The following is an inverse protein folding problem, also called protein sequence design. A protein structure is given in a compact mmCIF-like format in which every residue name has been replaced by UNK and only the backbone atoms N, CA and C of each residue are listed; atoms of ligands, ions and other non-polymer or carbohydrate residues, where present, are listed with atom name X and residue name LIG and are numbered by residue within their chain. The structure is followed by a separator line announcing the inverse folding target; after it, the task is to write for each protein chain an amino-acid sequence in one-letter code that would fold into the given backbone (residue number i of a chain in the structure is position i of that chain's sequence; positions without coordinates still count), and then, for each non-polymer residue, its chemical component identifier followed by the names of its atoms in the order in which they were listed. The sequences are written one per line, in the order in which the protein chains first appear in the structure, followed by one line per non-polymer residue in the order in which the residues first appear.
data_IF_556258578168
#
_entry.id   IF_556258578168
#
_cell.length_a   1.000
_cell.length_b   1.000
_cell.length_c   1.000
_cell.angle_alpha   90.00
_cell.angle_beta   90.00
_cell.angle_gamma   90.00
#
_symmetry.space_group_name_H-M   'P 1'
#
loop_
_entity.id
_entity.type
_entity.pdbx_description
1 polymer ?
#
# COMPACT_ATOMS: atom_id res chain seq x y z
N UNK A 1 -32.39 -48.03 34.30
CA UNK A 1 -32.09 -49.39 34.08
C UNK A 1 -30.59 -49.41 32.85
N UNK A 2 -29.35 -49.18 33.10
CA UNK A 2 -28.66 -49.73 32.05
C UNK A 2 -27.94 -50.70 31.28
N UNK A 3 -27.83 -51.22 29.96
CA UNK A 3 -26.54 -52.48 29.91
C UNK A 3 -25.50 -51.62 28.77
N UNK A 4 -24.90 -53.06 28.76
CA UNK A 4 -23.93 -52.97 27.73
C UNK A 4 -24.29 -53.55 26.00
N UNK A 5 -23.91 -52.92 25.30
CA UNK A 5 -24.13 -53.78 23.91
C UNK A 5 -22.53 -53.83 23.22
N UNK A 6 -22.72 -55.07 22.53
CA UNK A 6 -21.07 -54.67 21.83
C UNK A 6 -20.84 -54.29 20.14
N UNK A 7 -20.33 -53.21 20.35
CA UNK A 7 -20.53 -52.79 18.32
C UNK A 7 -18.91 -52.92 17.97
N UNK A 8 -18.81 -53.86 16.65
CA UNK A 8 -17.68 -54.32 16.58
C UNK A 8 -16.80 -54.42 18.13
N UNK A 9 -15.65 -54.10 17.63
CA UNK A 9 -14.10 -54.60 18.74
C UNK A 9 -14.37 -53.44 20.09
N UNK A 10 -15.42 -52.60 20.23
CA UNK A 10 -15.75 -51.19 21.35
C UNK A 10 -17.27 -51.96 22.16
N UNK A 11 -17.49 -51.08 23.28
CA UNK A 11 -18.40 -51.22 24.06
C UNK A 11 -19.52 -50.43 23.84
N UNK A 12 -20.63 -50.39 23.77
CA UNK A 12 -21.26 -48.83 23.64
C UNK A 12 -22.50 -49.48 24.73
N UNK A 13 -22.75 -48.22 25.72
CA UNK A 13 -23.60 -48.36 26.65
C UNK A 13 -25.22 -47.59 26.32
N UNK A 14 -26.11 -48.78 26.65
CA UNK A 14 -27.62 -48.18 26.24
C UNK A 14 -28.34 -48.34 27.77
N UNK A 15 -29.18 -46.92 27.50
CA UNK A 15 -29.68 -46.78 28.95
C UNK A 15 -30.86 -46.23 28.79
N UNK A 16 -32.18 -46.50 30.01
CA UNK A 16 -33.46 -45.26 30.10
C UNK A 16 -33.53 -44.42 31.24
N UNK A 17 -33.43 -43.58 30.55
CA UNK A 17 -33.42 -41.84 31.24
C UNK A 17 -35.00 -41.23 31.17
N UNK A 18 -35.85 -41.24 32.00
CA UNK A 18 -37.42 -40.05 31.77
C UNK A 18 -38.09 -40.72 30.55
N UNK A 19 -38.25 -42.04 30.63
CA UNK A 19 -38.95 -42.81 29.73
C UNK A 19 -37.83 -42.54 28.00
N UNK A 20 -37.40 -42.53 28.06
CA UNK A 20 -36.12 -41.89 26.66
C UNK A 20 -35.47 -42.91 26.65
N UNK A 21 -35.27 -43.65 25.42
CA UNK A 21 -33.60 -44.54 25.37
C UNK A 21 -32.45 -43.52 24.81
N UNK A 22 -31.27 -43.41 25.41
CA UNK A 22 -30.40 -42.90 24.97
C UNK A 22 -29.14 -44.51 25.02
N UNK A 23 -28.42 -43.77 24.03
CA UNK A 23 -27.01 -44.71 23.69
C UNK A 23 -25.73 -43.93 23.12
N UNK A 24 -24.67 -44.68 23.76
CA UNK A 24 -23.33 -43.75 24.12
C UNK A 24 -22.26 -44.68 23.73
N UNK A 25 -21.42 -44.51 22.66
CA UNK A 25 -20.27 -45.46 22.71
C UNK A 25 -19.27 -45.35 23.77
N UNK A 26 -18.61 -46.22 24.98
CA UNK A 26 -17.73 -46.02 25.35
C UNK A 26 -16.38 -46.00 25.09
N UNK A 27 -16.02 -46.30 23.62
CA UNK A 27 -14.79 -46.06 23.58
C UNK A 27 -13.79 -47.35 23.69
N UNK A 28 -14.23 -48.08 24.40
CA UNK A 28 -13.06 -49.13 25.61
C UNK A 28 -13.63 -50.91 24.61
N UNK A 29 -12.55 -51.18 24.76
CA UNK A 29 -12.73 -52.98 23.96
C UNK A 29 -12.16 -53.51 24.77
N UNK A 30 -12.20 -53.28 26.74
CA UNK A 30 -12.36 -53.87 27.57
C UNK A 30 -13.28 -53.82 28.47
N UNK A 31 -13.66 -55.29 29.10
CA UNK A 31 -15.08 -55.37 29.34
C UNK A 31 -15.13 -54.92 30.88
N UNK A 32 -14.02 -55.08 31.97
CA UNK A 32 -14.14 -53.94 33.30
C UNK A 32 -14.22 -52.46 33.17
N UNK A 33 -13.35 -52.05 32.14
CA UNK A 33 -13.61 -50.74 32.04
C UNK A 33 -15.56 -50.33 31.32
N UNK A 34 -15.88 -51.18 30.81
CA UNK A 34 -16.98 -50.74 30.48
C UNK A 34 -18.15 -51.43 31.29
N UNK A 35 -17.99 -52.05 32.24
CA UNK A 35 -19.06 -52.35 33.39
C UNK A 35 -18.60 -51.28 34.32
N UNK A 36 -17.46 -50.92 34.85
CA UNK A 36 -17.29 -49.49 35.83
C UNK A 36 -17.78 -48.59 35.05
N UNK A 37 -18.27 -48.40 33.94
CA UNK A 37 -18.47 -47.20 33.45
C UNK A 37 -20.02 -47.28 33.40
N UNK A 38 -20.68 -48.35 33.25
CA UNK A 38 -22.10 -48.58 33.27
C UNK A 38 -22.63 -48.57 35.33
N UNK A 39 -21.79 -48.70 36.18
CA UNK A 39 -22.03 -48.78 37.46
C UNK A 39 -21.99 -47.50 37.93
N UNK A 40 -21.15 -46.64 37.26
CA UNK A 40 -21.37 -45.09 37.42
C UNK A 40 -22.24 -44.31 36.89
N UNK A 41 -22.71 -44.86 35.36
CA UNK A 41 -24.24 -44.43 35.36
C UNK A 41 -25.34 -44.64 36.34
N UNK A 42 -25.14 -45.63 36.20
CA UNK A 42 -26.36 -46.14 37.59
C UNK A 42 -26.56 -45.36 38.81
N UNK A 43 -25.72 -45.41 39.37
CA UNK A 43 -25.20 -44.61 40.26
C UNK A 43 -25.53 -43.13 40.03
N UNK A 44 -24.76 -42.71 38.88
CA UNK A 44 -25.60 -40.79 38.34
C UNK A 44 -27.16 -40.59 37.97
N UNK A 45 -27.24 -41.57 37.96
CA UNK A 45 -29.06 -41.76 37.62
C UNK A 45 -30.03 -41.40 38.79
N UNK A 46 -29.24 -43.05 39.73
CA UNK A 46 -30.49 -43.14 40.71
C UNK A 46 -29.71 -41.58 41.47
N UNK A 47 -28.94 -40.70 41.33
CA UNK A 47 -28.52 -39.74 42.16
C UNK A 47 -29.40 -38.45 41.60
N UNK A 48 -29.86 -38.27 40.56
CA UNK A 48 -30.28 -37.30 39.88
C UNK A 48 -32.77 -37.82 40.04
N UNK A 49 -32.50 -39.13 39.81
CA UNK A 49 -33.99 -39.69 40.62
C UNK A 49 -34.33 -39.27 41.99
N UNK A 50 -33.02 -39.12 42.55
CA UNK A 50 -33.29 -38.82 43.92
C UNK A 50 -33.35 -37.21 44.33
N UNK A 51 -32.68 -36.80 43.40
CA UNK A 51 -32.77 -35.28 43.72
C UNK A 51 -31.53 -34.89 44.17
N UNK A 52 -30.70 -35.71 44.48
CA UNK A 52 -29.41 -35.52 45.08
C UNK A 52 -28.79 -34.83 43.93
N UNK A 53 -28.71 -34.66 42.96
CA UNK A 53 -28.27 -34.25 41.61
C UNK A 53 -28.92 -33.53 40.59
N UNK A 54 -29.07 -32.31 40.31
CA UNK A 54 -29.89 -31.41 39.45
C UNK A 54 -29.74 -31.39 38.40
N UNK A 55 -30.02 -32.13 37.40
CA UNK A 55 -30.03 -31.87 36.09
C UNK A 55 -30.47 -30.77 35.50
N UNK A 56 -29.57 -29.78 34.36
CA UNK A 56 -29.29 -28.22 34.14
C UNK A 56 -30.25 -28.50 32.77
N UNK A 57 -30.81 -27.24 32.84
CA UNK A 57 -31.65 -27.18 31.23
C UNK A 57 -30.85 -26.90 30.45
N UNK A 58 -31.43 -27.73 29.05
CA UNK A 58 -30.77 -28.23 27.78
C UNK A 58 -29.39 -28.69 27.55
N UNK A 59 -29.14 -30.03 28.70
CA UNK A 59 -27.98 -30.73 28.69
C UNK A 59 -28.09 -32.01 27.81
N UNK A 60 -26.59 -32.68 27.07
CA UNK A 60 -26.49 -33.78 26.57
C UNK A 60 -26.41 -34.58 27.52
N UNK A 61 -27.74 -35.31 27.81
CA UNK A 61 -28.01 -36.25 28.90
C UNK A 61 -26.81 -37.49 29.07
N UNK A 62 -26.55 -37.96 27.90
CA UNK A 62 -25.41 -39.43 28.32
C UNK A 62 -24.37 -38.45 28.58
N UNK A 63 -23.70 -37.38 28.25
CA UNK A 63 -22.70 -36.65 28.78
C UNK A 63 -22.39 -36.70 29.83
N UNK A 64 -23.77 -35.86 30.22
CA UNK A 64 -23.93 -35.34 31.98
C UNK A 64 -23.71 -36.52 32.73
N UNK A 65 -24.57 -37.81 32.51
CA UNK A 65 -24.26 -38.82 33.62
C UNK A 65 -23.48 -39.79 33.43
N UNK A 66 -22.11 -39.55 32.03
CA UNK A 66 -21.05 -40.35 32.09
C UNK A 66 -19.95 -39.33 32.67
N UNK A 67 -20.19 -37.94 33.29
CA UNK A 67 -19.29 -37.02 33.29
C UNK A 67 -19.27 -36.55 34.86
N UNK A 68 -20.03 -38.17 35.60
CA UNK A 68 -20.54 -37.11 37.18
C UNK A 68 -21.22 -36.14 37.26
N UNK A 69 -22.40 -36.00 36.30
CA UNK A 69 -23.02 -34.74 36.45
C UNK A 69 -21.99 -33.00 36.34
N UNK A 70 -20.88 -33.09 35.68
CA UNK A 70 -19.57 -32.19 34.97
C UNK A 70 -19.94 -31.72 34.13
N UNK A 71 -20.31 -32.23 33.58
CA UNK A 71 -20.05 -31.87 32.17
C UNK A 71 -21.63 -31.64 31.58
N UNK A 72 -22.16 -30.56 31.07
CA UNK A 72 -23.23 -29.95 30.57
C UNK A 72 -23.91 -30.41 29.39
N UNK A 73 -22.21 -30.39 27.96
CA UNK A 73 -21.82 -29.97 27.14
C UNK A 73 -21.01 -30.91 26.65
N UNK A 74 -20.32 -31.85 25.23
CA UNK A 74 -19.70 -32.34 24.71
C UNK A 74 -18.38 -30.93 24.89
N UNK A 75 -17.46 -30.68 25.03
CA UNK A 75 -15.94 -30.01 24.86
C UNK A 75 -15.71 -29.85 23.42
N UNK A 76 -16.18 -28.20 23.14
CA UNK A 76 -16.38 -27.64 21.72
C UNK A 76 -14.35 -27.29 21.57
N UNK A 77 -13.92 -27.63 21.19
CA UNK A 77 -12.49 -27.12 20.59
C UNK A 77 -12.77 -25.95 19.87
N UNK A 78 -13.18 -24.70 20.30
CA UNK A 78 -13.25 -23.57 19.37
C UNK A 78 -12.08 -23.49 18.68
N UNK A 79 -12.23 -24.01 17.13
CA UNK A 79 -11.09 -23.93 16.05
C UNK A 79 -10.38 -22.35 16.00
N UNK A 80 -9.12 -22.66 16.57
CA UNK A 80 -8.62 -20.98 16.45
C UNK A 80 -8.58 -20.58 15.07
N UNK A 81 -9.54 -19.11 15.18
CA UNK A 81 -9.58 -18.57 13.68
C UNK A 81 -8.04 -18.27 13.01
N UNK A 82 -8.50 -18.69 11.86
CA UNK A 82 -7.33 -19.28 10.90
C UNK A 82 -6.51 -17.32 10.26
N UNK A 83 -5.76 -17.76 9.72
CA UNK A 83 -5.59 -16.24 8.71
C UNK A 83 -5.94 -15.49 8.12
N UNK A 84 -6.81 -17.08 7.07
CA UNK A 84 -7.98 -16.64 6.12
C UNK A 84 -9.34 -15.86 6.54
N UNK A 85 -9.43 -16.79 7.59
CA UNK A 85 -10.67 -16.00 8.51
C UNK A 85 -11.10 -14.62 8.30
N UNK A 86 -9.74 -14.84 9.16
CA UNK A 86 -9.48 -13.11 10.09
C UNK A 86 -9.34 -11.96 8.86
N UNK A 87 -8.51 -12.70 7.81
CA UNK A 87 -8.51 -12.08 6.31
C UNK A 87 -10.09 -11.35 5.74
N UNK A 88 -10.95 -12.35 5.74
CA UNK A 88 -12.04 -12.17 5.19
C UNK A 88 -12.91 -11.28 5.74
N UNK A 89 -13.47 -11.78 7.47
CA UNK A 89 -13.94 -10.48 8.06
C UNK A 89 -13.04 -9.52 8.27
N UNK A 90 -12.19 -9.15 7.72
CA UNK A 90 -11.12 -7.51 7.85
C UNK A 90 -11.90 -6.92 6.95
N UNK A 91 -11.89 -7.70 5.30
CA UNK A 91 -12.12 -7.09 4.32
C UNK A 91 -14.26 -7.08 4.75
N UNK A 92 -14.79 -7.47 5.22
CA UNK A 92 -16.07 -7.34 4.90
C UNK A 92 -16.34 -6.16 6.00
N UNK A 93 -15.51 -6.24 6.90
CA UNK A 93 -16.05 -5.13 7.83
C UNK A 93 -15.29 -3.60 7.05
N UNK A 94 -14.88 -3.61 6.35
CA UNK A 94 -14.69 -2.03 5.69
C UNK A 94 -15.96 -1.50 4.90
N UNK A 95 -16.10 -0.25 4.95
CA UNK A 95 -17.23 0.43 4.45
C UNK A 95 -16.93 1.14 2.91
N UNK A 96 -17.58 0.55 2.44
CA UNK A 96 -18.03 1.66 1.44
C UNK A 96 -17.15 2.33 0.89
N UNK A 97 -15.75 3.35 0.46
CA UNK A 97 -14.62 4.10 0.29
C UNK A 97 -13.80 4.28 1.31
N UNK A 98 -13.77 3.11 2.33
CA UNK A 98 -12.84 3.18 3.53
C UNK A 98 -11.05 3.02 3.00
N UNK A 99 -11.28 2.62 1.88
CA UNK A 99 -9.70 2.58 1.21
C UNK A 99 -9.65 2.74 0.08
N UNK A 100 -8.46 3.74 -0.54
CA UNK A 100 -8.51 3.73 -2.02
C UNK A 100 -8.48 2.51 -2.84
N UNK A 101 -8.91 2.67 -4.18
CA UNK A 101 -8.99 1.03 -4.43
C UNK A 101 -7.69 0.31 -4.68
N UNK A 102 -6.74 1.32 -5.01
CA UNK A 102 -5.31 0.68 -5.32
C UNK A 102 -4.96 0.21 -3.73
N UNK A 103 -4.95 0.89 -2.80
CA UNK A 103 -4.78 0.22 -1.68
C UNK A 103 -5.37 -0.68 -1.09
N UNK A 104 -6.59 -1.32 -1.71
CA UNK A 104 -7.26 -2.31 -1.16
C UNK A 104 -6.62 -3.57 -1.90
N UNK A 105 -6.61 -3.22 -3.39
CA UNK A 105 -5.56 -3.95 -4.61
C UNK A 105 -4.63 -4.60 -3.74
N UNK A 106 -3.53 -3.55 -3.43
CA UNK A 106 -2.61 -4.25 -2.72
C UNK A 106 -2.19 -4.37 -1.57
N UNK A 107 -3.28 -4.47 -0.29
CA UNK A 107 -3.51 -5.07 0.50
C UNK A 107 -3.90 -6.46 0.06
N UNK A 108 -5.31 -6.68 -0.81
CA UNK A 108 -5.40 -8.23 -1.38
C UNK A 108 -4.17 -9.09 -1.90
N UNK A 109 -3.38 -8.27 -2.28
CA UNK A 109 -1.73 -8.68 -2.67
C UNK A 109 -1.06 -9.34 -1.34
N UNK A 110 -1.22 -8.27 -0.51
CA UNK A 110 0.00 -8.75 0.97
C UNK A 110 -0.51 -9.74 1.57
N UNK A 111 -2.26 -9.82 1.41
CA UNK A 111 -3.04 -11.19 1.96
C UNK A 111 -2.52 -12.14 1.69
N UNK A 112 -2.68 -12.28 -0.08
CA UNK A 112 -2.35 -13.66 -0.51
C UNK A 112 -1.17 -13.86 -0.30
N UNK A 113 0.33 -13.10 -0.44
CA UNK A 113 1.19 -13.51 0.18
C UNK A 113 1.35 -14.09 1.54
N UNK A 114 0.86 -13.44 2.62
CA UNK A 114 1.03 -13.70 3.92
C UNK A 114 0.31 -15.40 3.67
N UNK A 115 -0.80 -15.56 3.48
CA UNK A 115 -1.41 -16.79 3.07
C UNK A 115 -0.79 -18.24 2.54
N UNK A 116 0.08 -17.50 0.88
CA UNK A 116 0.92 -18.23 0.85
C UNK A 116 2.20 -18.50 1.62
N UNK A 117 2.26 -17.99 2.19
CA UNK A 117 3.76 -18.06 3.07
C UNK A 117 3.77 -18.60 4.81
N UNK A 118 2.49 -17.79 5.19
CA UNK A 118 2.37 -18.76 6.72
C UNK A 118 1.31 -19.67 6.74
N UNK A 119 0.66 -19.81 5.21
CA UNK A 119 -0.84 -21.11 5.41
C UNK A 119 -1.64 -20.48 5.81
N UNK A 120 -3.08 -20.29 4.84
CA UNK A 120 -4.41 -19.86 5.37
C UNK A 120 -5.11 -20.61 6.54
N UNK A 121 -4.47 -21.95 6.88
CA UNK A 121 -5.45 -22.03 8.26
C UNK A 121 -4.38 -21.81 9.50
N UNK A 122 -3.06 -21.89 9.52
CA UNK A 122 -2.65 -20.95 10.58
C UNK A 122 -3.18 -20.11 11.82
N UNK A 123 -3.13 -20.06 12.87
CA UNK A 123 -3.61 -19.62 13.61
C UNK A 123 -2.82 -18.39 13.85
N UNK A 124 -4.22 -17.13 13.47
CA UNK A 124 -3.80 -15.46 13.46
C UNK A 124 -3.33 -15.57 14.73
N UNK A 125 -3.60 -16.12 15.85
CA UNK A 125 -3.16 -15.41 17.04
C UNK A 125 -1.69 -15.85 17.61
N UNK A 126 -1.16 -17.04 16.59
CA UNK A 126 0.47 -17.65 16.74
C UNK A 126 1.25 -16.72 15.54
N UNK A 127 0.89 -15.73 15.18
CA UNK A 127 1.77 -14.88 14.17
C UNK A 127 2.21 -13.96 15.61
N UNK A 128 4.12 -15.11 15.97
CA UNK A 128 4.66 -14.56 16.66
C UNK A 128 5.79 -13.77 16.18
N UNK A 129 7.16 -13.74 16.64
CA UNK A 129 8.12 -12.92 15.92
C UNK A 129 9.25 -14.14 14.80
N UNK A 130 9.04 -15.35 15.15
CA UNK A 130 9.93 -15.66 14.63
C UNK A 130 8.72 -16.63 13.21
N UNK A 131 7.81 -16.59 13.43
CA UNK A 131 6.62 -16.71 12.17
C UNK A 131 6.52 -15.75 11.25
N UNK A 132 7.06 -14.10 11.80
CA UNK A 132 7.42 -13.17 11.19
C UNK A 132 8.39 -13.36 10.74
N UNK A 133 9.55 -13.31 11.23
CA UNK A 133 10.94 -13.56 10.88
C UNK A 133 11.14 -14.44 9.55
N UNK A 134 10.43 -15.71 9.63
CA UNK A 134 10.53 -16.72 8.73
C UNK A 134 9.73 -16.30 7.40
N UNK A 135 8.72 -15.85 7.81
CA UNK A 135 8.12 -14.91 6.41
C UNK A 135 8.72 -13.51 5.52
N UNK A 136 9.67 -13.15 6.26
CA UNK A 136 10.53 -12.02 5.80
C UNK A 136 12.07 -13.05 5.47
N UNK A 137 12.48 -14.00 5.44
CA UNK A 137 13.44 -14.84 5.50
C UNK A 137 12.79 -15.75 4.15
N UNK A 138 11.55 -16.29 3.91
CA UNK A 138 11.39 -16.86 2.53
C UNK A 138 10.69 -15.87 1.88
N UNK A 139 10.32 -15.10 2.08
CA UNK A 139 9.91 -13.46 0.91
C UNK A 139 10.58 -12.60 0.40
N UNK A 140 12.16 -12.66 1.24
CA UNK A 140 13.22 -12.19 0.35
C UNK A 140 14.24 -12.99 -0.80
N UNK A 141 13.41 -14.24 -0.36
CA UNK A 141 14.33 -15.25 -1.91
C UNK A 141 13.84 -15.10 -3.13
N UNK A 142 12.22 -14.94 -2.70
CA UNK A 142 11.27 -14.98 -3.91
C UNK A 142 11.88 -14.16 -5.37
N UNK A 143 11.46 -14.23 -6.00
CA UNK A 143 11.39 -13.16 -7.48
C UNK A 143 10.30 -12.20 -7.33
N UNK A 144 10.63 -11.29 -7.83
CA UNK A 144 9.58 -10.10 -8.17
C UNK A 144 9.30 -10.19 -9.48
N UNK A 145 8.60 -9.59 -10.08
CA UNK A 145 8.08 -9.40 -11.01
C UNK A 145 8.88 -9.14 -12.60
N UNK A 146 9.95 -8.51 -12.01
CA UNK A 146 11.38 -8.48 -12.75
C UNK A 146 12.03 -9.46 -13.02
N UNK A 147 12.15 -10.73 -12.50
CA UNK A 147 13.02 -11.63 -12.05
C UNK A 147 13.99 -11.07 -10.79
N UNK A 148 14.13 -10.02 -10.38
CA UNK A 148 15.05 -9.77 -9.08
C UNK A 148 14.29 -10.38 -7.91
N UNK A 149 15.01 -9.96 -6.88
CA UNK A 149 14.75 -10.39 -5.56
C UNK A 149 13.86 -9.33 -4.95
N UNK A 150 12.80 -9.90 -4.10
CA UNK A 150 12.01 -8.72 -3.24
C UNK A 150 12.86 -7.63 -2.41
N UNK A 151 12.67 -6.87 -2.49
CA UNK A 151 13.19 -5.53 -1.73
C UNK A 151 12.69 -5.43 -0.24
N UNK A 152 13.84 -5.16 0.63
CA UNK A 152 13.17 -5.09 2.11
C UNK A 152 12.06 -3.96 2.10
N UNK A 153 12.38 -2.99 1.34
CA UNK A 153 10.65 -1.62 1.74
C UNK A 153 9.61 -2.74 0.76
N UNK A 154 9.66 -3.55 0.44
CA UNK A 154 8.16 -4.39 -0.54
C UNK A 154 7.82 -5.05 1.06
N UNK A 155 8.56 -5.79 1.67
CA UNK A 155 8.35 -6.59 2.97
C UNK A 155 7.89 -5.63 4.03
N UNK A 156 8.27 -5.24 4.43
CA UNK A 156 7.64 -3.86 5.54
C UNK A 156 6.89 -3.35 4.95
N UNK A 157 6.36 -3.07 3.25
CA UNK A 157 5.38 -2.82 3.35
C UNK A 157 3.96 -3.49 3.44
N UNK A 158 4.54 -4.96 2.92
CA UNK A 158 3.44 -6.80 3.32
C UNK A 158 3.09 -6.72 4.97
N UNK A 159 4.39 -6.12 5.50
CA UNK A 159 4.13 -6.34 7.20
C UNK A 159 3.62 -5.33 7.77
N UNK A 160 3.50 -4.12 7.11
CA UNK A 160 2.69 -2.76 7.44
C UNK A 160 0.97 -2.83 7.12
N UNK A 161 0.73 -3.94 6.21
CA UNK A 161 -0.53 -4.38 6.02
C UNK A 161 -0.92 -5.42 6.99
N UNK A 162 -0.83 -6.04 7.60
CA UNK A 162 -0.29 -7.45 8.27
C UNK A 162 -0.71 -6.73 9.63
N UNK A 163 0.62 -5.74 10.21
CA UNK A 163 0.11 -4.32 11.59
C UNK A 163 -1.27 -4.10 11.26
N UNK A 164 -1.85 -3.75 10.20
CA UNK A 164 -2.98 -2.71 9.88
C UNK A 164 -3.91 -3.47 10.56
N UNK A 165 -4.03 -4.73 10.17
CA UNK A 165 -5.37 -6.19 10.38
C UNK A 165 -5.18 -6.43 11.61
N UNK A 166 -3.85 -6.43 12.15
CA UNK A 166 -3.68 -7.04 13.89
C UNK A 166 -4.20 -6.02 14.63
N UNK A 167 -3.98 -4.70 14.26
CA UNK A 167 -4.58 -3.49 15.04
C UNK A 167 -5.85 -3.87 14.82
N UNK A 168 -6.79 -4.40 14.07
CA UNK A 168 -8.28 -4.15 13.84
C UNK A 168 -8.72 -5.37 14.83
N UNK A 169 -7.67 -6.69 14.68
CA UNK A 169 -8.30 -7.93 15.47
C UNK A 169 -8.03 -7.80 16.78
N UNK A 170 -6.75 -6.44 17.55
CA UNK A 170 -7.23 -6.54 18.60
C UNK A 170 -7.91 -5.64 19.19
N UNK A 171 -8.45 -4.28 18.56
CA UNK A 171 -9.68 -3.88 18.82
C UNK A 171 -11.07 -4.81 18.76
N UNK A 172 -11.27 -5.63 17.92
CA UNK A 172 -12.09 -6.45 18.32
C UNK A 172 -11.66 -7.69 18.88
N UNK A 173 -10.94 -7.65 20.17
CA UNK A 173 -10.39 -9.01 21.06
C UNK A 173 -10.12 -10.21 20.94
N UNK A 174 -9.49 -9.85 19.28
CA UNK A 174 -9.54 -11.37 18.39
C UNK A 174 -8.09 -11.68 18.88
N UNK A 175 -7.05 -10.52 19.20
CA UNK A 175 -5.84 -10.94 19.74
C UNK A 175 -5.45 -9.81 21.13
N UNK A 176 -5.12 -10.76 22.17
CA UNK A 176 -4.54 -9.76 23.47
C UNK A 176 -3.37 -9.16 23.26
N UNK A 177 -2.75 -8.97 22.63
CA UNK A 177 -0.77 -8.70 22.48
C UNK A 177 -1.11 -7.53 21.28
N UNK A 178 -0.21 -6.61 21.44
CA UNK A 178 0.61 -6.13 20.14
C UNK A 178 1.47 -6.69 19.12
N UNK A 179 1.62 -6.21 18.22
CA UNK A 179 1.46 -7.31 17.11
C UNK A 179 3.76 -7.23 17.05
N UNK A 180 4.10 -8.42 16.94
CA UNK A 180 5.21 -8.83 17.37
C UNK A 180 6.59 -8.26 16.54
N UNK A 181 6.90 -6.66 16.35
CA UNK A 181 7.54 -6.33 14.98
C UNK A 181 8.95 -6.12 15.55
N UNK A 182 9.08 -6.17 16.78
CA UNK A 182 10.46 -6.01 17.48
C UNK A 182 11.50 -6.69 17.18
N UNK A 183 12.68 -6.59 17.02
CA UNK A 183 13.53 -7.33 16.74
C UNK A 183 13.88 -8.19 15.56
N UNK A 184 12.53 -8.17 14.58
CA UNK A 184 12.25 -8.27 12.86
C UNK A 184 13.93 -8.06 12.38
N UNK A 185 14.59 -8.62 11.56
CA UNK A 185 16.26 -8.76 11.00
C UNK A 185 15.56 -8.67 9.54
N UNK A 186 16.15 -7.74 8.48
CA UNK A 186 15.49 -7.30 7.19
C UNK A 186 17.04 -7.57 6.27
N UNK A 187 16.95 -7.92 5.24
CA UNK A 187 18.12 -7.91 4.14
C UNK A 187 18.23 -6.43 3.77
N UNK A 188 19.48 -6.55 3.81
CA UNK A 188 20.50 -4.83 3.32
C UNK A 188 19.73 -4.28 2.13
N UNK A 189 19.49 -3.15 2.07
CA UNK A 189 18.88 -2.51 0.85
C UNK A 189 19.99 -1.52 0.92
N UNK A 190 20.11 -1.35 -0.51
CA UNK A 190 20.80 -0.30 -1.09
C UNK A 190 20.47 0.68 -0.96
N UNK A 191 20.86 1.79 -0.80
CA UNK A 191 20.54 3.50 -0.82
C UNK A 191 20.60 3.81 -2.63
N UNK A 192 18.75 4.34 -3.02
CA UNK A 192 18.96 4.98 -4.48
C UNK A 192 20.21 6.03 -4.47
N UNK A 193 20.08 6.00 -5.85
CA UNK A 193 21.76 7.12 -5.97
C UNK A 193 20.56 8.38 -5.96
N UNK A 194 21.79 9.46 -5.35
CA UNK A 194 20.97 10.93 -5.64
C UNK A 194 20.63 10.90 -6.87
N UNK A 195 20.03 11.79 -6.76
CA UNK A 195 19.22 12.46 -8.17
C UNK A 195 20.54 12.84 -9.36
N UNK A 196 20.67 12.96 -10.79
CA UNK A 196 21.58 13.00 -11.67
C UNK A 196 21.03 13.52 -12.84
N UNK A 197 21.98 14.02 -13.63
CA UNK A 197 21.86 14.49 -14.93
C UNK A 197 21.80 13.17 -16.55
N UNK A 198 21.26 14.09 -17.34
CA UNK A 198 21.60 12.64 -18.22
C UNK A 198 22.96 12.42 -18.54
N UNK A 199 23.70 13.34 -18.87
CA UNK A 199 25.39 13.46 -19.14
C UNK A 199 25.87 12.77 -18.12
N UNK A 200 25.36 12.82 -16.62
CA UNK A 200 25.85 12.37 -15.53
C UNK A 200 25.99 10.55 -15.52
N UNK A 201 24.73 10.77 -16.27
CA UNK A 201 24.45 8.75 -16.37
C UNK A 201 25.29 8.11 -17.32
N UNK A 202 25.10 8.82 -18.38
CA UNK A 202 26.20 8.29 -19.52
C UNK A 202 27.13 8.09 -19.32
N UNK A 203 27.70 8.97 -18.36
CA UNK A 203 29.25 8.94 -18.07
C UNK A 203 29.40 7.42 -17.59
N UNK A 204 28.32 7.31 -16.24
CA UNK A 204 28.27 5.90 -15.30
C UNK A 204 28.37 4.87 -16.47
N UNK A 205 26.87 4.97 -17.02
CA UNK A 205 27.17 3.65 -17.83
C UNK A 205 28.30 3.58 -18.94
N UNK A 206 28.80 4.55 -19.63
CA UNK A 206 30.16 4.19 -20.24
C UNK A 206 31.52 3.72 -20.07
N UNK A 207 31.09 3.68 -18.40
CA UNK A 207 33.02 3.46 -17.92
C UNK A 207 32.32 1.91 -17.54
N UNK A 208 31.42 1.49 -17.32
CA UNK A 208 31.34 -0.20 -17.78
C UNK A 208 31.40 -0.18 -16.17
N UNK A 209 31.34 -1.37 -15.96
CA UNK A 209 31.23 -2.52 -14.81
C UNK A 209 29.65 -2.40 -13.64
N UNK A 210 29.20 -1.87 -14.22
CA UNK A 210 27.53 -1.50 -13.80
C UNK A 210 26.68 -2.39 -14.25
N UNK A 211 26.13 -3.57 -13.28
CA UNK A 211 24.80 -4.24 -13.81
C UNK A 211 23.84 -4.14 -14.33
N UNK A 212 22.60 -4.09 -15.24
CA UNK A 212 21.89 -3.71 -15.79
C UNK A 212 20.61 -3.28 -15.04
N UNK A 213 20.70 -3.70 -13.82
CA UNK A 213 19.95 -3.39 -12.13
C UNK A 213 20.63 -1.94 -11.90
N UNK A 214 21.95 -1.61 -11.54
CA UNK A 214 22.66 -0.37 -11.55
C UNK A 214 22.55 0.50 -12.13
N UNK A 215 22.61 0.64 -13.62
CA UNK A 215 21.99 1.17 -14.66
C UNK A 215 20.57 1.82 -14.80
N UNK A 216 19.58 0.45 -14.11
CA UNK A 216 18.26 1.32 -14.02
C UNK A 216 18.09 2.14 -12.80
N UNK A 217 18.64 2.09 -12.17
CA UNK A 217 18.60 2.63 -10.48
C UNK A 217 19.15 3.56 -11.12
N UNK A 218 20.10 3.82 -11.99
CA UNK A 218 20.47 5.83 -12.13
C UNK A 218 19.65 5.88 -13.34
N UNK A 219 18.79 5.55 -13.84
CA UNK A 219 17.62 6.30 -14.65
C UNK A 219 16.40 6.38 -14.03
N UNK A 220 16.23 5.52 -12.94
CA UNK A 220 15.10 5.96 -11.89
C UNK A 220 15.27 7.53 -11.25
N UNK A 221 16.53 7.34 -10.91
CA UNK A 221 17.24 9.38 -10.59
C UNK A 221 17.62 10.15 -11.65
N UNK A 222 17.09 9.77 -12.41
CA UNK A 222 17.31 10.80 -13.48
C UNK A 222 16.40 12.20 -13.14
N UNK A 223 16.75 13.24 -13.31
CA UNK A 223 16.44 14.32 -13.51
C UNK A 223 17.03 15.20 -14.87
N UNK A 224 15.80 15.93 -15.44
CA UNK A 224 16.36 16.67 -16.39
C UNK A 224 17.13 17.87 -16.67
N UNK A 225 17.58 18.84 -16.70
CA UNK A 225 17.79 20.01 -17.13
C UNK A 225 16.53 20.66 -17.81
N UNK A 226 16.54 22.08 -17.82
CA UNK A 226 16.00 23.30 -18.46
C UNK A 226 16.00 22.89 -19.85
N UNK A 227 17.27 22.80 -20.10
CA UNK A 227 17.23 22.35 -21.94
C UNK A 227 16.72 21.58 -22.24
N UNK A 228 17.27 20.34 -21.24
CA UNK A 228 16.77 19.21 -21.76
C UNK A 228 15.08 19.10 -21.92
N UNK A 229 14.34 19.91 -20.59
CA UNK A 229 13.48 19.46 -20.77
C UNK A 229 12.55 20.87 -21.94
N UNK A 230 13.11 21.97 -22.13
CA UNK A 230 12.47 22.33 -23.52
C UNK A 230 12.64 21.85 -24.88
N UNK A 231 13.51 21.17 -25.12
CA UNK A 231 13.44 19.98 -26.14
C UNK A 231 12.86 18.94 -26.01
N UNK A 232 12.93 18.23 -24.80
CA UNK A 232 11.63 17.09 -24.69
C UNK A 232 10.52 17.63 -24.97
N UNK A 233 10.09 18.97 -24.26
CA UNK A 233 8.30 19.71 -24.81
C UNK A 233 8.31 20.09 -26.15
N UNK A 234 9.15 20.40 -27.01
CA UNK A 234 9.30 20.79 -28.25
C UNK A 234 9.16 19.47 -29.32
N UNK A 235 9.65 18.48 -28.75
CA UNK A 235 9.95 17.16 -29.46
C UNK A 235 8.17 16.61 -29.66
N UNK A 236 8.30 16.76 -28.14
CA UNK A 236 6.29 16.07 -27.84
C UNK A 236 5.27 17.32 -28.18
N UNK A 237 5.64 18.15 -28.38
CA UNK A 237 4.92 19.37 -29.23
C UNK A 237 4.53 19.01 -31.15
N UNK A 238 5.83 18.37 -31.34
CA UNK A 238 5.95 18.68 -32.86
C UNK A 238 5.60 16.90 -33.29
N UNK A 239 5.55 15.63 -32.53
CA UNK A 239 5.78 14.62 -32.05
C UNK A 239 4.12 13.88 -31.59
N UNK A 240 3.45 15.00 -30.83
CA UNK A 240 1.98 13.91 -30.24
C UNK A 240 1.06 13.96 -31.26
N UNK A 241 0.52 12.60 -30.86
CA UNK A 241 -0.87 12.42 -31.90
C UNK A 241 -2.07 12.60 -31.26
N UNK A 242 -1.95 13.31 -30.59
CA UNK A 242 -3.31 13.59 -29.56
C UNK A 242 -3.08 15.46 -28.81
N UNK A 243 -3.91 16.19 -29.36
CA UNK A 243 -3.60 17.86 -28.57
C UNK A 243 -3.43 17.53 -27.45
N UNK A 244 -3.82 17.10 -26.21
CA UNK A 244 -4.06 17.00 -24.77
C UNK A 244 -2.49 16.74 -24.53
N UNK A 245 -1.04 16.03 -25.51
CA UNK A 245 -0.11 15.34 -24.56
C UNK A 245 1.04 16.80 -24.75
N UNK A 246 0.98 17.31 -25.47
CA UNK A 246 1.86 18.58 -24.91
C UNK A 246 1.37 19.15 -24.03
N UNK A 247 0.62 20.11 -23.97
CA UNK A 247 0.41 20.81 -23.18
C UNK A 247 -0.11 19.62 -21.42
N UNK A 248 -0.10 18.80 -21.35
CA UNK A 248 -0.04 17.68 -20.14
C UNK A 248 1.20 17.07 -19.83
N UNK A 249 1.86 17.56 -20.60
CA UNK A 249 3.85 17.32 -20.61
C UNK A 249 4.37 18.69 -19.66
N UNK A 250 3.96 19.70 -20.60
CA UNK A 250 4.16 21.37 -19.70
C UNK A 250 3.80 21.53 -18.85
N UNK A 251 2.24 20.99 -18.27
CA UNK A 251 1.81 20.91 -16.80
C UNK A 251 3.03 20.23 -16.13
N UNK A 252 3.19 19.19 -16.28
CA UNK A 252 3.98 18.56 -15.71
C UNK A 252 5.37 18.97 -15.17
N UNK A 253 5.96 19.37 -16.36
CA UNK A 253 7.53 19.88 -16.13
C UNK A 253 7.30 20.92 -15.44
N UNK A 254 6.65 22.29 -15.70
CA UNK A 254 6.24 23.75 -14.93
C UNK A 254 5.29 23.48 -13.56
N UNK A 255 5.28 22.69 -13.32
CA UNK A 255 3.96 22.60 -11.90
C UNK A 255 4.76 21.19 -10.42
N UNK A 256 5.55 20.75 -11.40
CA UNK A 256 5.84 19.15 -10.53
C UNK A 256 4.43 18.30 -9.92
N UNK A 257 3.43 18.63 -11.02
CA UNK A 257 2.18 17.64 -10.40
C UNK A 257 2.56 15.85 -10.67
N UNK A 258 1.94 15.36 -10.11
CA UNK A 258 2.19 13.73 -10.17
C UNK A 258 1.15 13.70 -11.47
N UNK A 259 1.56 12.07 -11.72
CA UNK A 259 0.79 11.92 -13.62
C UNK A 259 -0.83 12.09 -12.49
N UNK A 260 -1.32 11.14 -11.44
CA UNK A 260 -2.69 10.81 -11.16
C UNK A 260 -3.10 12.31 -10.76
N UNK A 261 -2.39 13.31 -10.75
CA UNK A 261 -2.96 14.80 -9.73
C UNK A 261 -3.68 15.23 -11.73
N UNK A 262 -2.61 15.20 -12.35
CA UNK A 262 -2.65 15.65 -13.87
C UNK A 262 -4.29 15.06 -14.43
N UNK A 263 -4.40 13.90 -14.15
CA UNK A 263 -5.28 13.11 -15.07
C UNK A 263 -6.76 13.32 -14.26
N UNK A 264 -6.73 14.00 -12.83
CA UNK A 264 -7.96 14.12 -11.93
C UNK A 264 -7.74 16.10 -11.73
N UNK A 265 -7.38 16.75 -12.53
CA UNK A 265 -7.10 18.06 -12.94
C UNK A 265 -8.05 18.77 -13.63
N UNK A 266 -9.27 19.52 -13.04
CA UNK A 266 -10.88 19.82 -13.67
C UNK A 266 -10.28 21.47 -14.71
N UNK A 267 -10.97 22.28 -15.23
CA UNK A 267 -10.80 23.02 -16.10
C UNK A 267 -10.83 24.45 -15.23
N UNK A 268 -11.63 24.29 -13.93
CA UNK A 268 -11.89 25.19 -13.06
C UNK A 268 -10.33 24.74 -12.07
N UNK A 269 -9.63 23.97 -11.85
CA UNK A 269 -8.76 24.47 -11.36
C UNK A 269 -7.45 25.15 -11.96
N UNK A 270 -7.45 25.74 -13.20
CA UNK A 270 -6.65 26.42 -13.79
C UNK A 270 -7.26 28.31 -13.56
N UNK A 271 -6.63 29.12 -12.77
CA UNK A 271 -7.16 30.58 -12.84
C UNK A 271 -6.04 31.35 -13.64
N UNK A 272 -6.52 31.49 -14.68
CA UNK A 272 -5.72 32.62 -15.81
C UNK A 272 -5.64 33.92 -15.02
N UNK A 273 -6.46 34.38 -14.25
CA UNK A 273 -6.57 36.24 -13.64
C UNK A 273 -5.76 36.00 -12.25
N UNK A 274 -5.79 34.66 -11.15
CA UNK A 274 -4.90 35.11 -10.59
C UNK A 274 -3.52 34.41 -10.99
N UNK A 275 -2.85 33.24 -11.81
CA UNK A 275 -1.95 32.89 -12.15
C UNK A 275 -1.55 31.88 -11.68
N UNK A 276 -2.63 30.83 -11.12
CA UNK A 276 -2.06 29.90 -10.31
C UNK A 276 -2.98 28.13 -11.09
N UNK A 277 -2.20 27.35 -10.77
CA UNK A 277 -2.97 26.09 -10.71
C UNK A 277 -3.61 25.40 -9.38
N UNK A 278 -4.65 25.01 -9.16
CA UNK A 278 -5.09 24.36 -7.95
C UNK A 278 -4.84 22.91 -8.34
N UNK A 279 -4.03 22.28 -7.60
CA UNK A 279 -3.46 21.08 -7.13
C UNK A 279 -4.48 20.20 -6.79
N UNK A 280 -5.37 19.15 -7.16
CA UNK A 280 -6.16 18.36 -5.68
C UNK A 280 -5.48 16.87 -5.54
N UNK A 281 -5.23 17.45 -3.94
CA UNK A 281 -4.43 15.77 -3.45
C UNK A 281 -5.11 14.81 -2.82
N UNK A 282 -5.00 13.72 -2.79
CA UNK A 282 -5.68 13.10 -2.21
C UNK A 282 -4.67 11.86 -0.92
N UNK A 283 -3.12 12.71 -1.26
CA UNK A 283 -2.34 11.74 0.19
C UNK A 283 -1.60 12.55 0.42
N UNK A 284 -1.86 13.92 1.05
CA UNK A 284 -1.68 15.08 1.60
C UNK A 284 -1.59 14.51 3.37
N UNK A 285 -3.12 14.64 3.49
CA UNK A 285 -3.16 14.55 4.90
C UNK A 285 -4.78 13.40 4.74
N UNK A 286 -3.96 12.15 5.38
CA UNK A 286 -4.83 10.45 5.61
C UNK A 286 -6.30 11.20 5.86
N UNK A 287 -7.52 10.57 5.13
CA UNK A 287 -8.67 10.78 5.13
C UNK A 287 -9.38 12.04 4.86
N UNK A 288 -8.45 12.82 4.39
CA UNK A 288 -8.82 14.26 3.37
C UNK A 288 -8.43 14.40 2.45
N UNK A 289 -9.26 15.27 1.64
CA UNK A 289 -8.99 15.83 0.11
C UNK A 289 -8.01 17.27 0.64
N UNK A 290 -7.15 17.53 -0.20
CA UNK A 290 -6.34 18.87 0.28
C UNK A 290 -6.18 18.94 -1.25
N UNK A 291 -5.93 20.64 -1.80
CA UNK A 291 -5.65 21.47 -2.62
C UNK A 291 -4.27 22.19 -2.15
N UNK A 292 -3.39 22.47 -3.34
CA UNK A 292 -2.31 23.23 -3.46
C UNK A 292 -2.38 24.06 -4.37
N UNK A 293 -1.82 25.02 -4.56
CA UNK A 293 -1.45 25.62 -5.64
C UNK A 293 0.14 26.14 -6.13
N UNK A 294 -0.25 26.21 -7.42
CA UNK A 294 1.32 26.33 -8.36
C UNK A 294 0.92 27.83 -9.09
N UNK A 295 2.07 28.59 -9.00
CA UNK A 295 2.40 29.59 -9.79
C UNK A 295 2.25 28.98 -11.48
N UNK A 296 1.51 29.82 -12.05
CA UNK A 296 1.82 29.79 -13.55
C UNK A 296 2.66 30.34 -14.23
N UNK A 297 3.92 29.51 -14.96
CA UNK A 297 4.88 30.45 -15.64
C UNK A 297 4.39 30.86 -16.76
N UNK A 298 5.10 31.78 -17.64
CA UNK A 298 4.63 32.52 -18.72
C UNK A 298 4.23 31.54 -19.45
N UNK A 299 5.36 31.02 -19.87
CA UNK A 299 4.70 29.92 -21.05
C UNK A 299 3.65 28.90 -21.21
N UNK A 300 3.70 27.82 -19.74
CA UNK A 300 2.59 27.45 -19.22
C UNK A 300 1.08 28.11 -19.21
N UNK A 301 1.48 29.31 -19.32
CA UNK A 301 -0.37 29.66 -19.33
C UNK A 301 -0.52 30.12 -20.53
N UNK A 302 0.38 30.71 -21.33
CA UNK A 302 0.44 30.35 -23.05
C UNK A 302 -0.26 29.15 -23.19
N UNK A 303 0.29 27.98 -23.16
CA UNK A 303 0.12 26.72 -23.74
C UNK A 303 -1.37 26.14 -22.92
N UNK A 304 -1.85 26.56 -21.86
CA UNK A 304 -2.95 26.48 -21.44
C UNK A 304 -4.30 27.02 -22.18
N UNK A 305 -3.87 28.37 -22.57
CA UNK A 305 -4.88 28.92 -22.62
C UNK A 305 -5.50 28.53 -24.40
N UNK A 306 -4.06 28.34 -25.23
CA UNK A 306 -4.13 27.57 -26.82
C UNK A 306 -5.01 26.61 -26.75
N UNK A 307 -4.25 25.61 -25.65
CA UNK A 307 -5.36 23.98 -25.23
C UNK A 307 -6.96 24.42 -24.99
N UNK A 308 -7.25 25.25 -23.98
CA UNK A 308 -8.40 25.65 -23.94
C UNK A 308 -8.91 26.00 -24.95
N UNK A 309 -8.52 26.63 -26.45
CA UNK A 309 -9.54 26.96 -27.54
C UNK A 309 -9.56 26.01 -28.27
N UNK A 310 -9.08 24.92 -28.11
CA UNK A 310 -9.47 23.01 -28.85
C UNK A 310 -10.08 22.46 -27.84
N UNK A 311 -10.39 22.58 -26.85
CA UNK A 311 -10.76 21.42 -26.03
C UNK A 311 -11.61 20.87 -26.00
N UNK A 312 -11.53 19.58 -26.25
CA UNK A 312 -12.74 18.80 -26.74
C UNK A 312 -13.83 18.89 -26.07
N UNK A 313 -14.03 19.96 -25.12
CA UNK A 313 -15.36 19.91 -24.27
C UNK A 313 -15.11 18.94 -22.68
N UNK A 314 -16.75 18.60 -22.02
CA UNK A 314 -16.17 17.57 -20.21
C UNK A 314 -15.11 18.75 -19.46
N UNK A 315 -15.09 18.20 -18.47
CA UNK A 315 -14.82 18.82 -17.13
C UNK A 315 -13.56 18.70 -16.63
N UNK A 316 -12.63 17.81 -17.18
CA UNK A 316 -11.58 17.58 -17.19
C UNK A 316 -10.33 18.47 -17.50
N UNK A 317 -9.15 18.80 -17.10
CA UNK A 317 -7.93 19.54 -17.88
C UNK A 317 -7.64 19.09 -19.07
N UNK A 318 -6.88 17.78 -19.03
CA UNK A 318 -6.59 17.13 -19.86
C UNK A 318 -7.83 15.49 -20.20
N UNK A 319 -7.83 15.42 -21.34
CA UNK A 319 -8.99 14.57 -22.02
C UNK A 319 -9.18 14.01 -23.00
N UNK A 320 -9.61 13.01 -23.65
CA UNK A 320 -9.64 12.30 -24.88
C UNK A 320 -10.70 12.75 -25.34
N UNK A 321 -10.46 12.93 -27.14
CA UNK A 321 -11.62 13.10 -27.93
C UNK A 321 -12.77 11.98 -27.92
N UNK A 322 -13.98 12.19 -28.68
CA UNK A 322 -14.38 10.93 -28.62
C UNK A 322 -14.07 9.74 -29.33
N UNK A 323 -13.38 10.58 -31.35
CA UNK A 323 -12.81 9.35 -31.39
C UNK A 323 -11.14 9.22 -31.14
N UNK A 324 -10.54 8.74 -30.98
CA UNK A 324 -9.31 8.53 -30.02
C UNK A 324 -8.01 7.70 -31.28
N UNK A 325 -7.42 8.16 -32.27
CA UNK A 325 -6.75 7.62 -32.95
C UNK A 325 -5.96 6.47 -32.11
N UNK A 326 -5.90 4.90 -32.91
CA UNK A 326 -5.15 3.96 -32.33
C UNK A 326 -5.72 3.51 -31.30
N UNK A 327 -6.71 3.94 -30.55
CA UNK A 327 -7.79 3.18 -28.98
C UNK A 327 -8.97 2.25 -29.99
N UNK A 328 -9.38 1.24 -29.24
CA UNK A 328 -10.12 -0.16 -30.15
C UNK A 328 -11.62 0.29 -29.10
N UNK A 329 -11.65 1.38 -28.28
CA UNK A 329 -12.75 1.94 -27.47
C UNK A 329 -13.02 2.33 -27.94
N UNK A 330 -14.64 2.49 -28.27
CA UNK A 330 -15.95 3.11 -28.84
C UNK A 330 -16.21 4.27 -27.58
N UNK A 331 -15.82 5.71 -27.61
CA UNK A 331 -16.54 6.50 -26.63
C UNK A 331 -17.34 7.81 -27.08
N UNK A 332 -18.41 7.48 -26.86
CA UNK A 332 -19.56 8.45 -26.80
C UNK A 332 -19.46 10.14 -26.49
N UNK A 333 -18.17 10.38 -25.47
CA UNK A 333 -18.03 11.68 -25.13
C UNK A 333 -16.96 12.30 -25.05
N UNK A 334 -16.34 12.89 -24.71
CA UNK A 334 -15.09 13.33 -24.12
C UNK A 334 -15.08 12.73 -22.70
N UNK A 335 -13.72 12.48 -22.51
CA UNK A 335 -13.61 11.23 -21.01
C UNK A 335 -12.53 11.54 -20.41
N UNK A 336 -12.32 11.31 -19.32
CA UNK A 336 -10.82 11.57 -18.54
C UNK A 336 -9.91 10.15 -19.04
N UNK A 337 -8.65 10.82 -18.64
CA UNK A 337 -7.65 9.53 -18.99
C UNK A 337 -7.60 8.54 -18.04
N UNK A 338 -7.67 6.95 -18.34
CA UNK A 338 -7.01 6.19 -17.31
C UNK A 338 -5.49 6.54 -17.01
N UNK A 339 -5.16 5.63 -16.25
CA UNK A 339 -3.63 5.58 -15.68
C UNK A 339 -2.94 5.25 -16.63
N UNK A 340 -3.39 3.79 -17.37
CA UNK A 340 -2.79 3.33 -18.68
C UNK A 340 -2.78 3.63 -19.45
N UNK A 341 -3.81 4.47 -20.05
CA UNK A 341 -3.78 5.19 -21.03
C UNK A 341 -2.99 6.74 -21.17
N UNK A 342 -2.70 7.06 -20.17
CA UNK A 342 -1.75 8.45 -19.78
C UNK A 342 0.12 7.93 -19.95
N UNK A 343 -0.38 6.38 -19.60
CA UNK A 343 1.43 6.00 -19.72
C UNK A 343 1.53 5.27 -21.00
N UNK A 344 0.26 4.79 -21.62
CA UNK A 344 0.76 4.23 -22.89
C UNK A 344 0.87 5.16 -23.76
N UNK A 345 0.02 6.48 -23.51
CA UNK A 345 0.90 7.89 -24.75
C UNK A 345 1.80 8.55 -24.22
N UNK A 346 2.75 8.51 -22.75
CA UNK A 346 3.12 9.11 -22.91
C UNK A 346 5.03 7.86 -23.13
N UNK A 347 4.53 6.72 -23.28
CA UNK A 347 5.77 5.78 -23.67
C UNK A 347 5.43 6.11 -25.15
N UNK A 348 4.44 5.82 -26.09
CA UNK A 348 4.31 5.59 -27.47
C UNK A 348 4.64 7.35 -27.89
N UNK A 349 4.60 7.83 -27.29
CA UNK A 349 4.90 9.66 -28.04
C UNK A 349 7.05 9.49 -27.97
N UNK A 350 7.18 9.00 -27.03
CA UNK A 350 8.91 8.66 -26.60
C UNK A 350 9.51 7.72 -27.54
N UNK A 351 8.95 7.03 -27.69
CA UNK A 351 9.37 5.62 -28.00
C UNK A 351 10.41 5.63 -29.37
N UNK A 352 10.41 6.68 -30.35
CA UNK A 352 11.03 6.69 -31.19
C UNK A 352 11.68 8.14 -31.20
N UNK A 353 12.70 8.21 -30.06
CA UNK A 353 13.20 9.98 -29.57
C UNK A 353 14.19 9.26 -28.79
N UNK A 354 15.79 10.29 -28.78
CA UNK A 354 16.40 10.37 -27.82
C UNK A 354 15.81 9.71 -26.14
N UNK A 355 14.47 10.40 -26.05
CA UNK A 355 14.09 10.60 -24.57
C UNK A 355 13.25 9.19 -24.53
N UNK A 356 13.24 7.97 -25.17
CA UNK A 356 12.66 6.85 -24.84
C UNK A 356 13.58 6.02 -23.53
N UNK A 357 14.80 6.69 -23.08
CA UNK A 357 15.14 6.01 -21.71
C UNK A 357 14.01 6.71 -20.59
N UNK A 358 13.29 7.73 -21.27
CA UNK A 358 12.40 8.09 -19.37
C UNK A 358 11.48 7.38 -19.51
N UNK A 359 11.45 6.67 -18.18
CA UNK A 359 10.53 5.96 -17.81
C UNK A 359 9.39 6.24 -17.41
N UNK A 360 8.78 7.28 -16.95
CA UNK A 360 7.69 7.45 -17.16
C UNK A 360 7.43 8.94 -16.60
N UNK A 361 6.58 9.54 -16.41
CA UNK A 361 5.87 10.78 -15.70
C UNK A 361 6.60 11.95 -14.55
N UNK A 362 6.99 10.64 -13.66
CA UNK A 362 7.69 10.62 -12.51
C UNK A 362 8.83 11.67 -12.56
N UNK A 363 9.84 11.29 -13.63
CA UNK A 363 10.79 12.51 -14.23
C UNK A 363 10.76 14.23 -14.14
N UNK A 364 9.14 13.97 -14.83
CA UNK A 364 9.04 15.76 -14.63
C UNK A 364 9.04 16.44 -13.13
N UNK A 365 8.59 15.68 -12.14
CA UNK A 365 8.52 16.36 -11.10
C UNK A 365 10.02 16.33 -10.54
N UNK A 366 10.93 14.89 -10.35
CA UNK A 366 12.29 15.22 -10.04
C UNK A 366 12.92 16.36 -10.59
N UNK A 367 12.61 16.62 -12.25
CA UNK A 367 13.67 17.37 -12.48
C UNK A 367 12.51 18.90 -12.03
N UNK A 368 11.30 19.26 -12.11
CA UNK A 368 11.15 20.35 -11.35
C UNK A 368 11.38 20.73 -9.84
N UNK A 369 11.58 20.11 -8.98
CA UNK A 369 12.29 19.94 -7.93
C UNK A 369 13.79 19.90 -7.95
N UNK A 370 14.09 19.32 -9.07
CA UNK A 370 15.64 19.79 -8.72
C UNK A 370 16.30 20.61 -9.47
N UNK A 371 15.52 21.26 -10.99
CA UNK A 371 16.25 22.50 -10.98
C UNK A 371 15.18 23.73 -10.11
N UNK A 372 14.34 23.75 -9.39
CA UNK A 372 14.30 24.74 -8.37
C UNK A 372 15.50 24.45 -7.17
N UNK A 373 15.74 23.49 -6.37
CA UNK A 373 17.21 23.30 -5.99
C UNK A 373 18.20 23.91 -6.15
N UNK A 374 18.68 23.80 -7.52
CA UNK A 374 20.02 24.02 -8.15
C UNK A 374 20.24 25.86 -8.14
N UNK A 375 18.36 26.00 -8.79
CA UNK A 375 18.63 28.00 -8.81
C UNK A 375 18.26 28.59 -7.65
N UNK A 376 18.54 27.64 -6.33
CA UNK A 376 18.73 28.16 -4.39
C UNK A 376 17.07 28.25 -4.35
N UNK A 377 16.13 27.80 -4.96
CA UNK A 377 14.80 28.22 -4.89
C UNK A 377 14.44 27.71 -3.08
N UNK A 378 13.96 28.73 -2.28
CA UNK A 378 13.84 28.06 -0.99
C UNK A 378 12.93 26.51 -1.42
N UNK A 379 13.23 25.84 0.17
CA UNK A 379 13.38 24.33 0.09
C UNK A 379 11.02 24.22 0.73
N UNK A 380 10.96 25.43 1.28
CA UNK A 380 9.39 25.59 1.98
C UNK A 380 8.83 26.01 0.67
N UNK A 381 9.03 26.92 -0.40
CA UNK A 381 8.03 27.10 -1.64
C UNK A 381 8.30 26.13 -2.60
N UNK A 382 9.44 25.20 -2.63
CA UNK A 382 9.35 23.44 -3.13
C UNK A 382 8.33 23.12 -3.11
N UNK A 383 8.23 22.57 -1.60
CA UNK A 383 7.35 22.22 -0.59
C UNK A 383 6.08 22.27 -0.46
N UNK A 384 5.81 23.36 -0.55
CA UNK A 384 4.50 23.82 -1.04
C UNK A 384 3.85 23.63 -2.09
N UNK A 385 4.70 23.51 -3.45
CA UNK A 385 4.33 23.88 -4.58
C UNK A 385 4.28 22.18 -5.26
N UNK A 386 5.04 21.59 -4.59
CA UNK A 386 5.12 19.95 -5.33
C UNK A 386 4.39 19.17 -3.93
N UNK A 387 3.82 19.28 -2.76
CA UNK A 387 3.57 18.87 -1.55
C UNK A 387 3.97 17.81 -1.03
N UNK A 388 5.27 18.15 -0.72
CA UNK A 388 6.38 17.38 0.47
C UNK A 388 6.11 17.60 1.79
N UNK A 389 5.76 16.62 2.55
CA UNK A 389 5.73 16.27 3.76
C UNK A 389 6.97 15.75 4.88
N UNK A 390 7.65 15.38 4.58
CA UNK A 390 8.63 14.66 4.88
C UNK A 390 10.39 14.84 4.88
N UNK A 391 10.78 15.01 5.91
CA UNK A 391 12.27 15.01 5.79
C UNK A 391 13.25 14.21 4.51
N UNK A 392 12.60 12.69 4.54
CA UNK A 392 13.59 12.01 3.38
C UNK A 392 12.86 12.41 2.32
N UNK A 393 11.60 12.88 2.02
CA UNK A 393 11.23 13.93 0.76
C UNK A 393 12.55 14.69 0.18
N UNK A 394 12.82 15.36 1.19
CA UNK A 394 13.93 16.79 1.48
C UNK A 394 14.79 15.96 0.57
N UNK A 395 15.34 15.44 1.95
CA UNK A 395 17.12 14.96 1.50
C UNK A 395 17.65 13.98 0.21
N UNK A 396 16.35 14.25 -0.17
CA UNK A 396 16.85 13.27 -1.64
C UNK A 396 17.13 14.34 -2.55
N UNK A 397 17.29 16.12 -2.52
CA UNK A 397 17.22 16.84 -3.21
C UNK A 397 18.49 18.29 -2.81
N UNK A 398 19.29 17.39 -1.39
CA UNK A 398 19.93 18.95 -0.55
C UNK A 398 21.07 19.24 -1.12
N UNK A 399 21.84 17.62 -1.91
CA UNK A 399 22.89 17.80 -2.14
C UNK A 399 23.11 18.59 -4.03
N UNK A 400 21.76 19.31 -4.18
CA UNK A 400 21.65 20.00 -5.57
C UNK A 400 21.92 21.75 -5.17
N UNK A 401 21.73 22.02 -4.08
CA UNK A 401 21.44 23.08 -3.71
C UNK A 401 22.77 23.60 -3.89
N UNK A 402 22.88 25.05 -4.34
CA UNK A 402 24.41 25.77 -4.22
C UNK A 402 25.18 25.75 -2.74
N UNK A 403 26.24 25.03 -3.00
CA UNK A 403 26.91 25.03 -1.63
C UNK A 403 27.27 26.49 -1.19
N UNK A 404 26.77 26.90 -0.97
CA UNK A 404 26.82 28.30 -0.37
C UNK A 404 26.94 28.98 1.18
N UNK A 405 27.32 27.39 1.57
CA UNK A 405 27.37 27.75 3.15
C UNK A 405 28.23 28.51 4.16
N UNK A 406 29.48 29.06 2.62
CA UNK A 406 30.50 30.01 2.90
C UNK A 406 29.37 31.55 2.75
N UNK A 407 29.22 31.56 1.33
CA UNK A 407 28.84 33.07 1.34
C UNK A 407 27.43 33.30 1.91
N UNK A 408 26.29 32.31 2.59
CA UNK A 408 25.11 32.65 3.11
C UNK A 408 26.03 32.71 4.57
N UNK A 409 27.06 32.26 5.19
CA UNK A 409 27.53 32.64 6.34
C UNK A 409 28.23 34.15 5.92
N UNK A 410 28.60 34.58 5.27
CA UNK A 410 29.45 35.90 5.26
C UNK A 410 28.42 36.80 4.51
N UNK A 411 26.74 36.76 4.03
CA UNK A 411 25.91 37.59 3.76
C UNK A 411 25.52 37.71 5.27
N UNK A 412 25.87 36.92 5.91
CA UNK A 412 24.75 36.87 7.61
C UNK A 412 25.97 37.49 8.67
N UNK A 413 27.28 37.19 8.90
CA UNK A 413 28.02 37.16 9.73
C UNK A 413 29.45 38.51 8.74
N UNK A 414 29.71 38.43 7.82
CA UNK A 414 30.23 38.97 7.15
C UNK A 414 30.77 40.55 7.51
N UNK A 415 31.79 41.15 7.72
CA UNK A 415 31.63 42.77 8.27
C UNK A 415 30.83 43.83 7.47
N UNK A 416 30.19 44.26 7.69
CA UNK A 416 29.19 45.80 7.85
C UNK A 416 30.11 46.62 7.46
N UNK A 417 30.94 46.79 6.28
CA UNK A 417 31.43 47.97 5.61
C UNK A 417 30.65 48.91 6.57
N UNK A 418 31.32 49.92 7.72
CA UNK A 418 30.90 50.90 8.02
C UNK A 418 30.68 52.18 6.86
N UNK A 419 29.44 52.14 6.57
CA UNK A 419 29.12 53.84 5.89
C UNK A 419 29.10 54.85 6.85
N UNK A 420 30.21 55.38 7.22
CA UNK A 420 30.41 56.21 8.36
C UNK A 420 31.90 57.17 7.60
N UNK A 421 31.33 58.37 7.53
CA UNK A 421 31.86 59.47 7.06
C UNK A 421 32.15 60.23 5.77
N UNK A 422 31.84 60.64 4.92
CA UNK A 422 32.41 61.84 4.23
C UNK A 422 31.10 62.48 4.03
N UNK A 423 31.20 63.52 5.43
CA UNK A 423 30.60 64.65 5.02
C UNK A 423 30.82 65.59 6.42
N UNK A 424 32.32 66.17 6.17
CA UNK A 424 33.22 67.06 6.75
C UNK A 424 34.54 67.09 5.95
N UNK A 425 34.25 68.23 5.05
CA UNK A 425 35.58 69.89 4.85
C UNK A 425 34.79 70.51 3.46
#
# INVERSE_FOLDING_TARGET
MAWLEKKGDTYQISFRFAGQRYKKSLKTKEESKAEARKTRIEETIQLVEQGRLDLPENVDIPTFLLSDGKLTNKPKIAKPLSIADVFDQYLESLPEGALEENSLYTAKIHMKHHKAILGSNFSFKNIDVDALQNYINKRSKQKGKCGQRISAATIKKELSTLRGIWNWAKRRKLVGVDFPSQGLKYPKSHEKPPFQTWNQIETYVAEGGLSDQEIAELWECLYLTLDEIDTVLDFVQKNALHPFIHPMFMTAAHTGARRSELIRSQKEDVDFAAGIFRVREKKRVKGRLTVRTVPLSPELKTVLQEWFTIHPGGKFTFCLEKHVARSRKERTSSTSLTVDEATDHFKRTLAESPWAPIRGWHVFRHSFISNCACKGVDQRMIDEWVGHTTEAMRRRYRHLFPDSQAAALESVFGKREQSLVLNAS
#
